data_IF_243074170375
#
_entry.id   IF_243074170375
#
_cell.length_a   1.000
_cell.length_b   1.000
_cell.length_c   1.000
_cell.angle_alpha   90.00
_cell.angle_beta   90.00
_cell.angle_gamma   90.00
#
_symmetry.space_group_name_H-M   'P 1'
#
loop_
_entity.id
_entity.type
_entity.pdbx_description
1 polymer ?
#
# COMPACT_ATOMS: atom_id res chain seq x y z
N UNK A 1 4.75 22.92 8.80
CA UNK A 1 5.30 22.07 8.37
C UNK A 1 6.55 22.30 8.42
N UNK A 2 7.89 21.76 8.96
CA UNK A 2 9.15 21.95 9.14
C UNK A 2 9.71 20.97 7.74
N UNK A 3 10.32 22.13 6.56
CA UNK A 3 10.63 21.03 5.51
C UNK A 3 12.22 21.22 5.50
N UNK A 4 13.26 20.50 5.67
CA UNK A 4 14.73 20.33 5.38
C UNK A 4 15.43 20.11 4.21
N UNK A 5 15.75 20.80 3.80
CA UNK A 5 16.08 20.89 2.44
C UNK A 5 17.90 20.52 2.34
N UNK A 6 18.73 20.96 3.72
CA UNK A 6 19.94 21.18 3.68
C UNK A 6 20.55 19.78 4.92
N UNK A 7 21.40 19.14 5.31
CA UNK A 7 21.66 18.63 6.33
C UNK A 7 22.78 20.01 7.15
N UNK A 8 22.04 20.20 8.41
CA UNK A 8 22.75 21.30 9.42
C UNK A 8 21.80 20.85 10.67
N UNK A 9 22.33 21.95 11.38
CA UNK A 9 21.98 22.19 12.69
C UNK A 9 20.74 23.46 13.12
N UNK A 10 20.64 23.81 12.00
CA UNK A 10 19.86 25.13 11.56
C UNK A 10 18.27 24.88 11.65
N UNK A 11 17.40 25.00 12.25
CA UNK A 11 16.35 25.21 12.41
C UNK A 11 15.35 25.53 10.85
N UNK A 12 14.87 24.44 9.97
CA UNK A 12 14.36 24.61 9.06
C UNK A 12 13.32 25.39 9.33
N UNK A 13 12.80 26.36 8.45
CA UNK A 13 11.34 27.61 8.19
C UNK A 13 10.53 26.47 8.26
N UNK A 14 9.65 27.21 8.69
CA UNK A 14 8.21 26.68 8.75
C UNK A 14 7.05 26.97 7.67
N UNK A 15 6.75 25.78 6.84
CA UNK A 15 5.82 26.03 5.80
C UNK A 15 4.45 25.87 6.16
N UNK A 16 3.61 26.28 5.21
CA UNK A 16 2.35 26.10 5.28
C UNK A 16 1.95 24.13 4.65
N UNK A 17 0.94 23.73 4.52
CA UNK A 17 0.74 22.56 4.04
C UNK A 17 0.66 22.42 2.29
N UNK A 18 0.58 23.68 1.76
CA UNK A 18 0.36 24.13 0.22
C UNK A 18 1.80 24.15 -0.11
N UNK A 19 2.52 24.83 0.88
CA UNK A 19 4.17 25.12 0.11
C UNK A 19 4.82 23.70 0.47
N UNK A 20 4.82 23.21 1.64
CA UNK A 20 4.84 21.57 1.56
C UNK A 20 5.19 20.55 0.81
N UNK A 21 3.83 20.70 0.44
CA UNK A 21 3.66 19.93 -1.19
C UNK A 21 4.24 20.38 -2.12
N UNK A 22 4.31 21.42 -2.36
CA UNK A 22 4.92 21.97 -3.60
C UNK A 22 6.14 22.02 -4.03
N UNK A 23 7.33 21.73 -2.47
CA UNK A 23 8.16 21.80 -2.30
C UNK A 23 8.67 19.64 -2.45
N UNK A 24 7.86 19.12 -2.09
CA UNK A 24 7.82 17.47 -2.45
C UNK A 24 7.46 17.23 -3.95
N UNK A 25 6.85 17.91 -4.19
CA UNK A 25 6.65 18.08 -5.85
C UNK A 25 7.59 18.39 -6.71
N UNK A 26 8.36 19.39 -6.50
CA UNK A 26 9.59 19.79 -7.15
C UNK A 26 10.99 18.94 -6.47
N UNK A 27 10.95 18.87 -5.63
CA UNK A 27 12.17 17.30 -5.49
C UNK A 27 12.04 16.34 -6.04
N UNK A 28 10.51 15.80 -5.83
CA UNK A 28 10.04 14.85 -6.66
C UNK A 28 10.21 14.75 -8.39
N UNK A 29 9.81 16.05 -9.29
CA UNK A 29 10.47 16.48 -10.48
C UNK A 29 11.78 16.27 -10.47
N UNK A 30 12.73 17.09 -9.97
CA UNK A 30 14.15 16.72 -9.91
C UNK A 30 14.79 15.23 -10.07
N UNK A 31 14.04 14.44 -9.08
CA UNK A 31 14.40 12.87 -8.16
C UNK A 31 13.87 12.17 -9.83
N UNK A 32 12.90 12.64 -10.59
CA UNK A 32 12.21 11.40 -11.94
C UNK A 32 13.36 11.94 -12.63
N UNK A 33 13.67 13.40 -13.01
CA UNK A 33 15.35 13.91 -14.19
C UNK A 33 16.71 12.85 -13.73
N UNK A 34 16.99 12.99 -12.20
CA UNK A 34 17.97 12.31 -12.21
C UNK A 34 18.13 10.45 -12.26
N UNK A 35 16.70 9.98 -12.42
CA UNK A 35 16.30 8.65 -12.72
C UNK A 35 15.87 8.27 -14.04
N UNK A 36 16.34 9.18 -14.66
CA UNK A 36 15.98 8.98 -16.62
C UNK A 36 16.81 7.71 -17.22
N UNK A 37 17.72 7.35 -16.57
CA UNK A 37 18.85 5.81 -16.78
C UNK A 37 18.95 4.78 -15.72
N UNK A 38 17.73 4.66 -14.69
CA UNK A 38 17.46 3.85 -13.59
C UNK A 38 17.72 2.36 -14.11
N UNK A 39 18.13 1.36 -13.62
CA UNK A 39 18.57 0.33 -14.00
C UNK A 39 16.81 -0.60 -14.02
N UNK A 40 16.07 0.20 -13.18
CA UNK A 40 14.70 -1.01 -13.57
C UNK A 40 14.33 -0.45 -15.07
N UNK A 41 14.39 0.15 -15.80
CA UNK A 41 14.30 0.12 -17.28
C UNK A 41 14.73 -1.06 -18.08
N UNK A 42 15.62 -1.57 -17.69
CA UNK A 42 16.19 -2.64 -18.47
C UNK A 42 15.76 -4.10 -17.77
N UNK A 43 14.98 -4.28 -16.85
CA UNK A 43 14.90 -5.16 -16.25
C UNK A 43 13.03 -5.23 -16.24
N UNK A 44 12.42 -6.33 -15.85
CA UNK A 44 10.89 -6.36 -15.70
C UNK A 44 11.38 -7.51 -13.84
N UNK A 45 11.18 -6.55 -13.08
CA UNK A 45 11.39 -7.68 -11.86
C UNK A 45 10.50 -9.02 -11.71
N UNK A 46 9.24 -8.93 -11.79
CA UNK A 46 8.49 -9.60 -11.93
C UNK A 46 8.64 -11.06 -12.63
N UNK A 47 9.63 -10.94 -13.87
CA UNK A 47 10.10 -12.18 -14.51
C UNK A 47 11.45 -12.49 -14.32
N UNK A 48 12.13 -11.71 -13.19
CA UNK A 48 13.14 -12.16 -12.90
C UNK A 48 13.01 -13.00 -11.72
N UNK A 49 11.61 -13.06 -11.12
CA UNK A 49 11.50 -14.07 -10.12
C UNK A 49 10.17 -14.97 -11.10
N UNK A 50 10.58 -15.39 -11.92
CA UNK A 50 9.76 -16.34 -12.37
C UNK A 50 10.65 -16.65 -13.72
N UNK A 51 10.60 -18.20 -13.39
CA UNK A 51 11.53 -19.15 -13.90
C UNK A 51 12.52 -19.68 -14.02
N UNK A 52 12.60 -21.17 -13.92
CA UNK A 52 13.49 -22.31 -14.45
C UNK A 52 12.20 -22.76 -15.71
N UNK A 53 12.66 -23.20 -16.75
CA UNK A 53 11.57 -23.71 -18.35
C UNK A 53 10.94 -24.87 -17.89
N UNK A 54 11.26 -25.05 -16.38
CA UNK A 54 10.36 -26.65 -15.92
C UNK A 54 9.66 -26.16 -14.67
N UNK A 55 9.82 -25.54 -14.56
CA UNK A 55 8.31 -25.16 -13.23
C UNK A 55 8.90 -25.50 -11.50
N UNK A 56 10.10 -24.99 -11.88
CA UNK A 56 10.99 -25.16 -10.37
C UNK A 56 10.86 -24.30 -9.67
N UNK A 57 10.69 -24.38 -8.20
CA UNK A 57 10.95 -23.09 -7.09
C UNK A 57 12.38 -21.87 -7.61
N UNK A 58 11.69 -21.11 -7.94
CA UNK A 58 12.73 -19.66 -7.37
C UNK A 58 14.04 -19.96 -7.06
N UNK A 59 14.96 -19.72 -7.34
CA UNK A 59 16.28 -19.53 -7.02
C UNK A 59 16.24 -18.35 -6.14
N UNK A 60 16.48 -18.31 -4.92
CA UNK A 60 16.35 -17.34 -3.94
C UNK A 60 17.68 -16.04 -4.12
N UNK A 61 18.50 -16.27 -4.86
CA UNK A 61 19.57 -15.40 -5.70
C UNK A 61 18.55 -14.49 -6.80
N UNK A 62 17.86 -15.11 -7.81
CA UNK A 62 16.82 -14.59 -8.57
C UNK A 62 16.01 -13.62 -8.01
N UNK A 63 15.51 -14.23 -6.87
CA UNK A 63 14.51 -13.40 -5.79
C UNK A 63 15.28 -12.32 -5.29
N UNK A 64 16.20 -12.53 -4.76
CA UNK A 64 17.00 -10.82 -3.97
C UNK A 64 17.71 -10.39 -5.26
N UNK A 65 17.87 -10.68 -6.44
CA UNK A 65 18.08 -9.82 -7.42
C UNK A 65 17.07 -8.98 -8.23
N UNK A 66 15.91 -9.65 -7.95
CA UNK A 66 14.58 -8.76 -8.36
C UNK A 66 14.38 -7.80 -7.02
N UNK A 67 14.26 -7.95 -5.86
CA UNK A 67 14.20 -7.51 -5.01
C UNK A 67 15.08 -6.06 -4.78
N UNK A 68 16.54 -5.97 -5.43
CA UNK A 68 17.21 -4.93 -5.43
C UNK A 68 16.09 -3.82 -5.95
N UNK A 69 15.98 -4.32 -7.18
CA UNK A 69 15.22 -3.17 -7.93
C UNK A 69 13.78 -2.97 -7.17
N UNK A 70 13.04 -3.35 -6.09
CA UNK A 70 11.96 -2.96 -5.34
C UNK A 70 12.34 -2.42 -4.28
N UNK A 71 13.06 -2.93 -3.72
CA UNK A 71 13.90 -2.55 -2.11
C UNK A 71 14.70 -1.13 -2.08
N UNK A 72 14.52 0.02 -3.28
CA UNK A 72 15.18 1.24 -3.14
C UNK A 72 14.26 2.18 -3.51
N UNK A 73 14.45 3.57 -3.91
CA UNK A 73 13.67 4.03 -4.69
C UNK A 73 14.23 3.76 -6.30
N UNK A 74 13.00 4.35 -6.80
CA UNK A 74 13.22 3.18 -8.30
C UNK A 74 12.65 4.81 -9.37
N UNK A 75 12.70 5.08 -10.34
CA UNK A 75 12.15 5.83 -11.38
C UNK A 75 10.78 5.60 -11.15
N UNK A 76 9.60 4.68 -11.18
CA UNK A 76 8.85 4.23 -10.99
C UNK A 76 7.97 4.71 -9.51
N UNK A 77 8.62 4.37 -8.67
CA UNK A 77 8.57 5.25 -7.50
C UNK A 77 7.97 6.22 -7.03
N UNK A 78 9.18 6.62 -7.67
CA UNK A 78 9.05 8.75 -7.86
C UNK A 78 7.78 8.93 -8.48
N UNK A 79 7.54 8.25 -9.78
CA UNK A 79 6.14 8.41 -10.63
C UNK A 79 5.33 8.56 -9.61
N UNK A 80 4.80 7.07 -8.93
CA UNK A 80 3.73 7.03 -7.97
C UNK A 80 4.01 7.74 -6.88
N UNK A 81 4.60 8.05 -6.07
CA UNK A 81 5.06 9.29 -5.27
C UNK A 81 4.21 10.78 -5.94
N UNK A 82 4.88 11.00 -6.96
CA UNK A 82 4.13 12.29 -8.30
C UNK A 82 2.82 11.96 -8.09
N UNK A 83 2.15 10.85 -8.10
CA UNK A 83 0.90 10.68 -8.24
C UNK A 83 0.29 11.03 -7.17
N UNK A 84 0.99 10.54 -5.75
CA UNK A 84 0.34 10.72 -4.68
C UNK A 84 0.15 12.31 -3.93
N UNK A 85 1.33 12.73 -4.62
CA UNK A 85 0.97 14.57 -4.42
C UNK A 85 0.66 15.13 -5.09
N UNK A 86 0.15 14.78 -6.48
CA UNK A 86 -0.54 15.58 -7.30
C UNK A 86 -2.00 15.48 -6.37
N UNK A 87 -2.42 13.88 -6.20
CA UNK A 87 -3.95 14.12 -5.65
C UNK A 87 -3.96 14.72 -4.20
N UNK A 88 -2.85 14.55 -3.25
CA UNK A 88 -3.34 15.10 -2.08
C UNK A 88 -3.55 16.85 -2.47
N UNK A 89 -2.97 17.49 -3.42
CA UNK A 89 -3.03 18.79 -3.96
C UNK A 89 -4.49 19.57 -4.99
N UNK A 90 -5.01 17.97 -5.07
CA UNK A 90 -6.16 18.02 -5.88
C UNK A 90 -6.15 18.04 -7.18
N UNK A 91 -4.64 17.78 -7.96
CA UNK A 91 -4.34 18.16 -9.32
C UNK A 91 -4.67 16.61 -9.84
N UNK A 92 -5.79 16.15 -10.29
CA UNK A 92 -6.49 14.48 -11.14
C UNK A 92 -5.88 14.68 -11.66
N UNK A 93 -5.92 15.79 -13.26
CA UNK A 93 -5.37 15.11 -14.37
C UNK A 93 -3.66 14.98 -13.55
N UNK A 94 -3.10 15.41 -13.39
CA UNK A 94 -1.39 15.03 -13.43
C UNK A 94 -1.45 14.14 -12.22
N UNK A 95 -2.25 13.79 -11.17
CA UNK A 95 -2.28 12.42 -10.61
C UNK A 95 -2.83 11.35 -11.28
N UNK A 96 -3.52 11.42 -12.31
CA UNK A 96 -4.01 10.64 -13.22
C UNK A 96 -2.51 10.33 -14.44
N UNK A 97 -2.09 10.75 -14.89
CA UNK A 97 -1.20 10.71 -16.01
C UNK A 97 0.26 10.76 -15.05
N UNK A 98 0.76 10.36 -13.70
CA UNK A 98 1.53 9.75 -13.48
C UNK A 98 1.43 8.35 -12.64
N UNK A 99 0.22 7.98 -12.48
CA UNK A 99 -0.41 6.83 -11.64
C UNK A 99 -0.45 5.63 -13.30
N UNK A 100 -0.72 6.22 -14.65
CA UNK A 100 -0.88 5.73 -16.04
C UNK A 100 0.29 5.44 -16.20
N UNK A 101 1.52 6.51 -16.23
CA UNK A 101 2.76 6.13 -16.57
C UNK A 101 3.27 4.94 -16.13
N UNK A 102 2.86 4.61 -14.61
CA UNK A 102 3.69 3.59 -13.85
C UNK A 102 2.77 2.52 -14.40
N UNK A 103 1.28 2.32 -14.77
CA UNK A 103 0.61 1.12 -15.14
C UNK A 103 0.77 0.75 -16.44
N UNK A 104 1.37 1.68 -17.15
CA UNK A 104 2.13 1.51 -18.82
C UNK A 104 3.39 0.79 -18.86
N UNK A 105 3.91 1.08 -17.76
CA UNK A 105 5.77 0.63 -17.76
C UNK A 105 6.02 -0.67 -18.00
N UNK A 106 5.17 -1.46 -17.63
CA UNK A 106 5.08 -2.95 -17.54
C UNK A 106 6.09 -3.67 -16.38
N UNK A 107 6.51 -2.92 -15.88
CA UNK A 107 7.47 -3.76 -15.24
C UNK A 107 7.03 -4.29 -13.92
N UNK A 108 5.77 -3.90 -13.84
CA UNK A 108 4.98 -4.80 -12.50
C UNK A 108 3.60 -4.96 -13.00
N UNK A 109 2.90 -5.97 -12.21
CA UNK A 109 1.79 -6.91 -12.60
C UNK A 109 0.59 -7.18 -11.56
N UNK A 110 -0.68 -7.49 -11.88
CA UNK A 110 -1.35 -7.44 -11.05
C UNK A 110 -1.66 -8.59 -10.83
N UNK A 111 -1.85 -8.94 -9.69
CA UNK A 111 -2.18 -10.70 -9.38
C UNK A 111 -2.73 -11.61 -10.22
N UNK A 112 -2.10 -12.38 -10.55
CA UNK A 112 -2.17 -13.89 -11.29
C UNK A 112 -2.92 -14.87 -10.46
N UNK A 113 -4.25 -15.17 -10.58
CA UNK A 113 -4.91 -16.36 -9.78
C UNK A 113 -3.71 -17.66 -9.69
N UNK A 114 -3.27 -17.84 -11.08
CA UNK A 114 -2.49 -19.39 -10.96
C UNK A 114 -0.66 -18.92 -10.31
N UNK A 115 -0.56 -17.91 -9.64
CA UNK A 115 0.54 -18.00 -9.06
C UNK A 115 0.35 -18.09 -7.25
N UNK A 116 -1.04 -17.95 -7.07
CA UNK A 116 -1.66 -18.18 -5.51
C UNK A 116 -2.40 -20.10 -5.43
N UNK A 117 -2.52 -20.21 -6.41
CA UNK A 117 -3.43 -21.67 -6.52
C UNK A 117 -2.63 -22.84 -6.55
N UNK A 118 -1.21 -22.98 -6.43
CA UNK A 118 -0.25 -23.92 -6.88
C UNK A 118 -0.63 -24.11 -5.25
N UNK A 119 -0.51 -25.83 -5.57
CA UNK A 119 -0.79 -26.50 -3.91
C UNK A 119 0.28 -26.79 -3.16
N UNK A 120 1.58 -26.84 -4.28
CA UNK A 120 3.28 -26.67 -3.91
C UNK A 120 3.69 -25.99 -3.72
N UNK A 121 3.49 -24.72 -4.29
CA UNK A 121 4.67 -23.47 -4.63
C UNK A 121 4.08 -22.56 -3.15
N UNK A 122 5.23 -22.30 -2.56
CA UNK A 122 5.37 -20.86 -1.60
C UNK A 122 4.53 -19.83 -1.91
N UNK A 123 3.50 -19.47 -1.53
CA UNK A 123 2.32 -18.38 -1.69
C UNK A 123 3.24 -16.98 -1.63
N UNK A 124 2.85 -16.20 -2.39
CA UNK A 124 3.34 -14.89 -1.85
C UNK A 124 2.41 -13.91 -1.52
N UNK A 125 1.43 -14.02 -0.50
CA UNK A 125 0.41 -13.54 0.28
C UNK A 125 0.72 -11.79 0.07
N UNK A 126 1.67 -11.18 -0.22
CA UNK A 126 2.33 -9.47 -0.35
C UNK A 126 1.79 -9.21 -1.82
N UNK A 127 1.61 -10.21 -2.60
CA UNK A 127 1.53 -9.85 -4.14
C UNK A 127 2.93 -8.68 -4.48
N UNK A 128 4.20 -9.53 -4.10
CA UNK A 128 5.15 -8.71 -4.85
C UNK A 128 5.80 -8.30 -5.77
N UNK A 129 4.64 -9.04 -6.82
CA UNK A 129 4.92 -8.75 -8.29
C UNK A 129 4.08 -6.86 -8.45
N UNK A 130 3.34 -6.69 -7.58
CA UNK A 130 2.99 -5.39 -7.42
C UNK A 130 3.88 -4.51 -7.34
N UNK A 131 4.60 -4.78 -6.33
CA UNK A 131 5.43 -3.87 -5.36
C UNK A 131 6.05 -3.06 -6.31
N UNK A 132 6.06 -1.31 -6.62
CA UNK A 132 6.47 -0.54 -7.16
C UNK A 132 8.17 -0.15 -6.02
N UNK A 133 7.74 -0.07 -4.90
CA UNK A 133 8.65 0.52 -3.67
C UNK A 133 8.05 -0.46 -2.33
N UNK A 134 9.27 -1.21 -1.76
CA UNK A 134 8.87 -1.93 -0.58
C UNK A 134 9.88 -2.24 0.65
N UNK A 135 9.76 -2.07 1.75
CA UNK A 135 10.71 -1.90 2.79
C UNK A 135 10.84 -3.74 3.21
N UNK A 136 12.00 -4.10 3.21
CA UNK A 136 13.03 -5.41 3.85
C UNK A 136 12.94 -5.04 4.95
N UNK A 137 12.05 -5.89 5.95
CA UNK A 137 12.09 -6.22 7.19
C UNK A 137 12.22 -7.38 7.47
N UNK A 138 13.51 -8.13 8.14
CA UNK A 138 13.63 -9.42 8.68
C UNK A 138 12.79 -9.58 9.88
N UNK A 139 12.20 -8.60 10.70
CA UNK A 139 11.54 -9.38 11.68
C UNK A 139 10.31 -9.04 11.36
N UNK A 140 9.86 -8.98 10.51
CA UNK A 140 8.10 -8.24 9.99
C UNK A 140 7.08 -9.28 10.80
N UNK A 141 7.58 -10.71 9.83
CA UNK A 141 6.99 -12.15 10.77
C UNK A 141 7.09 -12.01 11.96
N UNK A 142 7.90 -11.59 13.15
CA UNK A 142 8.04 -11.60 14.94
C UNK A 142 6.89 -10.78 15.09
N UNK A 143 7.15 -9.19 14.05
CA UNK A 143 6.07 -7.94 14.67
C UNK A 143 4.64 -8.56 14.49
N UNK A 144 4.33 -9.36 13.10
CA UNK A 144 3.14 -9.76 12.58
C UNK A 144 2.80 -10.54 13.73
N UNK A 145 3.21 -11.40 14.25
CA UNK A 145 2.78 -12.72 15.12
C UNK A 145 2.29 -11.93 16.34
N UNK A 146 3.38 -11.16 16.88
CA UNK A 146 2.63 -10.36 17.92
C UNK A 146 1.42 -9.23 17.91
N UNK A 147 1.31 -9.05 16.80
CA UNK A 147 -0.08 -8.74 16.66
C UNK A 147 -1.39 -9.02 16.09
N UNK A 148 -0.75 -9.87 15.21
CA UNK A 148 -2.02 -10.71 14.58
C UNK A 148 -2.53 -12.58 15.16
N UNK A 149 -1.41 -12.67 15.91
CA UNK A 149 -1.67 -13.78 16.50
C UNK A 149 -1.67 -13.80 18.44
N UNK A 150 -2.75 -14.87 18.69
CA UNK A 150 -2.88 -15.33 20.02
C UNK A 150 -1.66 -15.60 20.65
N UNK A 151 -0.59 -15.22 21.71
CA UNK A 151 0.67 -15.46 22.35
C UNK A 151 0.33 -16.39 23.30
N UNK A 152 0.12 -18.00 23.30
CA UNK A 152 -0.14 -19.26 24.13
C UNK A 152 1.64 -19.28 25.08
N UNK A 153 1.54 -19.10 26.52
CA UNK A 153 2.47 -19.95 27.44
C UNK A 153 2.42 -21.13 27.11
N UNK A 154 3.66 -21.88 27.63
CA UNK A 154 3.70 -23.14 28.08
C UNK A 154 2.51 -23.94 28.64
N UNK A 155 1.94 -23.21 29.39
CA UNK A 155 0.63 -24.05 30.36
C UNK A 155 -0.58 -23.88 29.81
N UNK A 156 -0.30 -23.46 28.05
CA UNK A 156 -1.80 -23.17 27.39
C UNK A 156 -2.56 -21.62 28.13
N UNK A 157 -1.77 -20.93 28.80
CA UNK A 157 -2.39 -19.70 28.84
C UNK A 157 -2.04 -18.85 27.93
N UNK A 158 -3.39 -17.92 27.46
CA UNK A 158 -2.93 -16.91 26.72
C UNK A 158 -2.72 -15.85 27.60
N UNK A 159 -1.37 -15.22 27.09
CA UNK A 159 -0.47 -14.33 27.39
C UNK A 159 -0.66 -13.00 27.22
N UNK A 160 -1.06 -12.82 25.17
CA UNK A 160 -1.44 -11.96 24.74
C UNK A 160 -2.36 -12.02 23.55
N UNK A 161 -3.24 -11.43 23.77
CA UNK A 161 -4.46 -11.66 22.22
C UNK A 161 -4.31 -10.74 21.17
N UNK A 162 -4.46 -11.94 20.37
CA UNK A 162 -4.25 -10.87 18.68
C UNK A 162 -5.27 -9.75 18.84
N UNK A 163 -4.81 -8.95 17.76
CA UNK A 163 -5.55 -7.85 17.04
C UNK A 163 -7.10 -8.56 16.69
N UNK A 164 -8.06 -7.94 16.95
CA UNK A 164 -9.31 -8.46 16.15
C UNK A 164 -9.28 -8.49 15.09
N UNK A 165 -9.32 -8.82 13.63
CA UNK A 165 -10.27 -8.63 12.68
C UNK A 165 -11.35 -9.23 12.72
N UNK A 166 -12.07 -9.27 13.52
CA UNK A 166 -13.24 -9.75 14.24
C UNK A 166 -14.65 -9.15 12.62
N UNK A 167 -13.99 -8.31 12.10
CA UNK A 167 -15.23 -7.86 10.90
C UNK A 167 -14.48 -8.16 9.48
N UNK A 168 -13.20 -9.26 9.21
CA UNK A 168 -12.48 -9.25 7.90
C UNK A 168 -14.37 -9.91 7.32
N UNK A 169 -15.28 -11.03 7.84
CA UNK A 169 -16.22 -11.51 6.97
C UNK A 169 -17.33 -10.39 6.68
N UNK A 170 -17.61 -9.28 7.35
CA UNK A 170 -18.15 -8.27 7.06
C UNK A 170 -17.43 -7.43 5.93
N UNK A 171 -15.87 -7.02 5.76
CA UNK A 171 -15.52 -6.22 4.92
C UNK A 171 -15.43 -6.82 3.43
N UNK A 172 -15.13 -8.22 3.80
CA UNK A 172 -15.38 -8.99 2.20
C UNK A 172 -16.54 -9.45 1.77
N UNK A 173 -17.77 -9.58 2.99
CA UNK A 173 -19.14 -9.95 2.64
C UNK A 173 -19.12 -11.34 2.58
N UNK A 174 -18.21 -11.97 3.69
CA UNK A 174 -18.14 -13.89 3.37
C UNK A 174 -18.00 -14.01 1.92
N UNK A 175 -17.07 -13.23 0.93
CA UNK A 175 -16.99 -13.48 -0.82
C UNK A 175 -15.50 -14.50 0.01
N UNK A 176 -15.69 -15.78 -0.97
CA UNK A 176 -14.68 -16.42 -0.56
C UNK A 176 -13.84 -16.42 -1.93
N UNK A 177 -14.10 -16.30 -2.62
CA UNK A 177 -14.04 -15.72 -4.04
C UNK A 177 -12.64 -14.84 -4.28
N UNK A 178 -13.01 -14.15 -3.36
CA UNK A 178 -11.74 -13.27 -2.94
C UNK A 178 -10.60 -13.16 -2.51
N UNK A 179 -9.70 -13.01 -3.27
CA UNK A 179 -8.42 -13.94 -2.64
C UNK A 179 -7.63 -13.59 -1.79
N UNK A 180 -8.00 -12.26 -1.17
CA UNK A 180 -7.63 -11.52 0.10
C UNK A 180 -8.32 -11.74 1.13
N UNK A 181 -9.79 -11.95 0.95
CA UNK A 181 -10.43 -12.97 2.23
C UNK A 181 -9.75 -14.52 2.59
N UNK A 182 -9.97 -14.97 1.37
CA UNK A 182 -9.76 -16.68 1.78
C UNK A 182 -8.21 -16.49 1.37
N UNK A 183 -7.32 -16.07 1.44
CA UNK A 183 -5.77 -16.11 1.76
C UNK A 183 -5.48 -15.15 3.02
N UNK A 184 -5.68 -13.75 3.10
CA UNK A 184 -5.33 -12.97 4.13
C UNK A 184 -5.61 -13.65 5.57
N UNK A 185 -6.83 -14.37 5.64
CA UNK A 185 -7.33 -14.76 6.82
C UNK A 185 -7.40 -16.20 7.54
N UNK A 186 -7.22 -16.80 7.86
CA UNK A 186 -6.86 -18.12 8.71
C UNK A 186 -7.38 -18.40 10.00
N UNK A 187 -9.03 -18.96 9.99
CA UNK A 187 -9.64 -18.86 10.74
C UNK A 187 -9.99 -17.53 11.63
N UNK A 188 -10.05 -16.60 11.33
CA UNK A 188 -9.95 -15.27 11.43
C UNK A 188 -8.66 -14.48 11.94
N UNK A 189 -7.69 -15.25 12.32
CA UNK A 189 -6.32 -14.25 12.15
C UNK A 189 -6.36 -14.00 11.07
N UNK A 190 -5.35 -12.51 10.92
CA UNK A 190 -4.82 -11.98 9.82
C UNK A 190 -3.41 -12.65 9.41
N UNK A 191 -3.11 -13.12 8.32
CA UNK A 191 -1.68 -14.01 8.18
C UNK A 191 -1.05 -13.58 7.27
N UNK A 192 -1.24 -12.64 6.05
CA UNK A 192 -0.37 -11.75 5.29
C UNK A 192 0.53 -11.80 5.30
N UNK A 193 1.70 -11.23 6.57
CA UNK A 193 2.88 -10.89 7.01
C UNK A 193 3.69 -12.16 8.04
N UNK A 194 2.68 -13.40 8.02
CA UNK A 194 3.87 -14.29 8.82
C UNK A 194 3.55 -15.61 7.90
N UNK A 195 5.01 -16.05 8.17
CA UNK A 195 5.15 -17.52 7.53
C UNK A 195 4.56 -18.69 7.60
N UNK A 196 4.39 -19.35 6.76
CA UNK A 196 3.51 -20.76 7.48
C UNK A 196 4.67 -21.49 6.06
N UNK A 197 4.09 -23.01 6.19
CA UNK A 197 4.88 -23.73 5.34
C UNK A 197 4.65 -23.99 3.88
N UNK A 198 3.67 -23.02 3.80
CA UNK A 198 2.96 -22.47 2.44
C UNK A 198 3.14 -20.87 2.10
N UNK A 199 3.50 -20.31 2.46
CA UNK A 199 3.76 -18.67 2.60
C UNK A 199 5.20 -18.03 2.94
N UNK A 200 6.12 -17.76 1.85
CA UNK A 200 7.42 -17.65 2.13
C UNK A 200 8.05 -16.42 1.70
N UNK A 201 7.40 -15.18 1.69
CA UNK A 201 7.73 -14.02 1.43
C UNK A 201 6.98 -12.98 2.55
N UNK A 202 7.06 -13.10 3.60
CA UNK A 202 6.28 -12.35 4.48
C UNK A 202 7.64 -10.93 4.64
N UNK A 203 8.78 -10.99 4.64
CA UNK A 203 9.88 -10.03 4.86
C UNK A 203 9.62 -8.69 4.09
N UNK A 204 8.62 -8.37 3.23
CA UNK A 204 8.78 -7.07 2.30
C UNK A 204 7.24 -6.90 2.99
N UNK A 205 7.38 -5.76 3.46
CA UNK A 205 6.34 -4.33 3.37
C UNK A 205 6.10 -3.69 2.23
N UNK A 206 4.82 -3.80 1.55
CA UNK A 206 4.76 -3.10 0.98
C UNK A 206 4.36 -1.21 1.16
N UNK A 207 5.10 -0.40 0.52
CA UNK A 207 4.53 1.30 0.80
C UNK A 207 4.38 1.37 -0.54
N UNK A 208 4.16 1.05 -1.51
CA UNK A 208 3.34 1.86 -2.82
C UNK A 208 3.83 0.31 -3.91
N UNK A 209 2.26 0.27 -4.45
CA UNK A 209 1.68 -1.42 -4.99
C UNK A 209 0.91 -0.64 -6.55
N UNK A 210 0.84 -1.34 -7.61
CA UNK A 210 0.61 -1.21 -8.65
C UNK A 210 -0.97 -0.72 -8.68
N UNK A 211 -1.73 -1.55 -7.24
CA UNK A 211 -3.06 -1.83 -7.13
C UNK A 211 -3.50 -0.30 -6.82
N UNK A 212 -2.54 0.15 -5.86
CA UNK A 212 -2.78 1.73 -5.54
C UNK A 212 -3.06 3.08 -6.51
N UNK A 213 -1.92 1.96 -7.78
CA UNK A 213 -2.24 3.78 -9.14
C UNK A 213 -3.83 3.02 -9.85
N UNK A 214 -4.40 1.75 -9.81
CA UNK A 214 -5.86 1.70 -10.31
C UNK A 214 -6.43 2.37 -9.17
N UNK A 215 -6.67 2.09 -7.66
CA UNK A 215 -7.39 3.15 -7.01
C UNK A 215 -8.01 4.44 -7.46
N UNK A 216 -6.10 4.82 -7.26
CA UNK A 216 -5.78 6.31 -7.09
C UNK A 216 -6.34 7.09 -8.65
N UNK A 217 -6.47 6.61 -9.82
CA UNK A 217 -7.33 6.34 -10.89
C UNK A 217 -8.25 6.49 -10.71
N UNK A 218 -8.81 5.44 -10.11
CA UNK A 218 -10.55 5.70 -9.85
C UNK A 218 -11.17 6.61 -9.29
N UNK A 219 -10.52 7.27 -8.13
CA UNK A 219 -10.45 8.09 -6.78
C UNK A 219 -10.82 9.52 -7.87
N UNK A 220 -9.76 9.63 -8.61
CA UNK A 220 -9.05 11.16 -9.05
C UNK A 220 -10.20 11.55 -10.60
N UNK A 221 -10.86 9.97 -11.19
CA UNK A 221 -11.61 10.26 -12.28
C UNK A 221 -13.36 10.10 -11.92
N UNK A 222 -13.31 9.61 -10.68
CA UNK A 222 -14.72 9.43 -10.09
C UNK A 222 -15.86 10.56 -10.66
N UNK A 223 -15.45 11.89 -10.76
CA UNK A 223 -16.27 13.13 -10.52
C UNK A 223 -16.12 13.43 -12.09
N UNK A 224 -14.93 13.48 -13.11
CA UNK A 224 -14.86 14.04 -14.17
C UNK A 224 -15.23 12.68 -15.22
N UNK A 225 -14.93 11.11 -15.31
CA UNK A 225 -14.83 10.72 -16.31
C UNK A 225 -15.35 9.28 -15.15
N UNK A 226 -16.84 9.06 -14.96
CA UNK A 226 -17.32 7.72 -13.98
C UNK A 226 -16.90 6.15 -14.91
N UNK A 227 -16.46 6.35 -16.60
CA UNK A 227 -16.85 5.60 -17.17
C UNK A 227 -15.23 4.71 -17.11
N UNK A 228 -14.54 5.89 -17.08
CA UNK A 228 -12.38 5.63 -16.88
C UNK A 228 -12.74 4.43 -15.29
N UNK A 229 -13.34 5.75 -14.41
CA UNK A 229 -13.30 5.04 -12.95
C UNK A 229 -13.86 3.32 -12.21
N UNK A 230 -14.55 3.14 -13.46
CA UNK A 230 -15.57 2.15 -13.11
C UNK A 230 -14.25 0.66 -14.06
N UNK A 231 -13.89 1.39 -15.15
CA UNK A 231 -12.88 0.76 -15.69
C UNK A 231 -11.85 0.11 -14.85
N UNK A 232 -11.33 0.95 -14.15
CA UNK A 232 -9.59 0.73 -13.02
C UNK A 232 -10.23 0.08 -12.27
N UNK A 233 -11.24 0.37 -11.66
CA UNK A 233 -11.70 -0.58 -10.81
C UNK A 233 -12.40 -2.02 -10.67
N UNK A 234 -13.12 -2.20 -12.04
CA UNK A 234 -13.48 -3.46 -12.34
C UNK A 234 -12.44 -4.68 -12.84
N UNK A 235 -11.08 -3.25 -13.48
CA UNK A 235 -9.68 -4.32 -13.94
C UNK A 235 -9.12 -4.83 -12.51
N UNK A 236 -9.32 -4.07 -11.68
CA UNK A 236 -8.09 -4.85 -10.11
C UNK A 236 -8.90 -5.61 -9.63
N UNK A 237 -10.28 -5.62 -9.72
CA UNK A 237 -11.38 -6.35 -8.68
C UNK A 237 -11.19 -7.97 -9.50
N UNK A 238 -11.12 -7.59 -11.30
CA UNK A 238 -10.71 -9.18 -11.83
C UNK A 238 -9.67 -10.14 -11.31
N UNK A 239 -8.54 -9.25 -10.52
CA UNK A 239 -7.06 -9.59 -10.17
C UNK A 239 -7.13 -10.09 -9.03
N UNK A 240 -8.57 -10.05 -8.09
CA UNK A 240 -8.95 -10.01 -6.71
C UNK A 240 -9.97 -10.76 -6.71
N UNK A 241 -10.42 -10.98 -7.36
CA UNK A 241 -12.09 -11.92 -7.35
C UNK A 241 -11.92 -12.94 -8.40
N UNK A 242 -12.26 -14.27 -7.85
CA UNK A 242 -12.65 -15.17 -8.69
C UNK A 242 -13.75 -15.12 -9.20
N UNK A 243 -14.14 -15.26 -11.31
CA UNK A 243 -15.24 -14.83 -11.45
C UNK A 243 -16.02 -12.98 -10.90
N UNK A 244 -15.10 -12.55 -10.98
CA UNK A 244 -15.75 -11.36 -10.83
C UNK A 244 -17.06 -10.78 -11.73
N UNK A 245 -18.15 -10.07 -11.37
CA UNK A 245 -18.95 -9.67 -11.94
C UNK A 245 -18.76 -8.04 -11.78
N UNK A 246 -18.63 -7.38 -12.91
CA UNK A 246 -18.28 -5.78 -13.08
C UNK A 246 -19.00 -5.31 -12.61
N UNK A 247 -19.26 -4.48 -12.06
CA UNK A 247 -20.09 -3.25 -11.29
C UNK A 247 -20.23 -2.83 -12.52
N UNK A 248 -21.31 -1.70 -12.49
CA UNK A 248 -21.80 -1.47 -13.40
C UNK A 248 -22.18 0.30 -13.34
N UNK A 249 -22.29 0.43 -12.29
CA UNK A 249 -22.21 1.88 -11.39
C UNK A 249 -21.20 2.00 -10.47
N UNK A 250 -21.00 3.22 -9.95
CA UNK A 250 -19.70 3.49 -9.28
C UNK A 250 -20.07 4.43 -8.02
N UNK A 251 -19.94 4.49 -6.99
CA UNK A 251 -20.50 5.54 -5.80
C UNK A 251 -18.63 5.60 -4.91
N UNK A 252 -18.88 6.40 -4.23
CA UNK A 252 -17.95 6.74 -2.90
C UNK A 252 -17.11 5.85 -2.34
N UNK A 253 -18.46 5.38 -1.40
CA UNK A 253 -18.61 4.49 -0.32
C UNK A 253 -18.00 3.24 -1.46
N UNK A 254 -18.13 2.68 -2.87
CA UNK A 254 -17.50 1.31 -3.34
C UNK A 254 -16.14 1.79 -3.55
N UNK A 255 -15.53 2.63 -3.92
CA UNK A 255 -14.22 3.18 -3.84
C UNK A 255 -13.84 3.18 -2.41
N UNK A 256 -14.28 3.83 -1.36
CA UNK A 256 -13.21 3.51 -0.33
C UNK A 256 -13.31 2.16 0.28
N UNK A 257 -14.46 1.51 0.06
CA UNK A 257 -14.50 -0.23 0.35
C UNK A 257 -13.73 -0.76 -0.35
N UNK A 258 -13.75 -0.85 -1.24
CA UNK A 258 -12.29 -1.50 -2.19
C UNK A 258 -10.75 -1.03 -1.66
N UNK A 259 -10.87 0.12 -1.32
CA UNK A 259 -9.31 0.70 -0.46
C UNK A 259 -9.26 -0.14 0.73
N UNK A 260 -10.48 -0.04 1.40
CA UNK A 260 -10.33 -0.86 2.62
C UNK A 260 -10.04 -2.33 2.39
N UNK A 261 -10.29 -2.90 1.89
CA UNK A 261 -10.35 -4.26 1.39
C UNK A 261 -8.79 -4.65 1.42
N UNK A 262 -7.94 -3.48 0.12
CA UNK A 262 -7.03 -3.59 -0.37
C UNK A 262 -5.96 -3.34 0.52
N UNK A 263 -5.79 -2.61 1.39
CA UNK A 263 -5.13 -2.07 1.94
C UNK A 263 -5.07 -2.91 3.26
N UNK A 264 -5.49 -3.44 3.77
CA UNK A 264 -5.87 -3.82 5.05
C UNK A 264 -3.81 -4.42 5.55
N UNK A 265 -3.80 -4.02 7.02
CA UNK A 265 -2.46 -4.48 7.26
C UNK A 265 -1.45 -3.35 6.72
N UNK A 266 -1.55 -2.38 5.95
CA UNK A 266 -0.64 -1.82 5.05
C UNK A 266 -0.08 -0.02 5.85
N UNK A 267 -1.85 0.15 6.52
CA UNK A 267 -1.34 1.59 7.18
C UNK A 267 -1.94 3.05 6.31
N UNK A 268 -2.20 2.44 5.07
CA UNK A 268 -2.23 3.34 4.03
C UNK A 268 -3.83 3.84 4.09
N UNK A 269 -4.91 3.26 4.84
CA UNK A 269 -6.14 3.49 4.96
C UNK A 269 -6.01 4.75 5.83
N UNK A 270 -5.19 5.33 7.00
CA UNK A 270 -4.80 6.46 7.41
C UNK A 270 -5.02 7.98 6.62
N UNK A 271 -4.35 7.76 5.47
CA UNK A 271 -4.11 9.07 4.37
C UNK A 271 -5.65 9.05 3.20
N UNK A 272 -6.11 8.23 3.23
CA UNK A 272 -7.72 7.95 2.86
C UNK A 272 -8.52 8.55 3.14
N UNK A 273 -8.93 8.29 4.78
CA UNK A 273 -9.64 8.68 6.19
C UNK A 273 -9.27 10.08 5.84
N UNK A 274 -7.89 10.45 5.86
CA UNK A 274 -7.28 12.41 6.05
C UNK A 274 -7.83 12.66 5.17
N UNK A 275 -7.49 12.85 3.93
CA UNK A 275 -7.48 13.07 2.29
C UNK A 275 -9.66 13.13 2.49
N UNK A 276 -9.84 12.40 3.10
CA UNK A 276 -11.48 12.53 2.12
C UNK A 276 -12.53 13.03 3.76
N UNK A 277 -11.58 13.64 4.67
CA UNK A 277 -11.97 13.48 5.80
C UNK A 277 -13.28 12.70 6.48
N UNK A 278 -13.24 10.92 6.06
CA UNK A 278 -14.16 10.31 6.49
C UNK A 278 -14.26 9.67 7.73
N UNK A 279 -15.47 9.54 8.07
CA UNK A 279 -15.77 8.79 9.24
C UNK A 279 -15.25 7.12 9.46
N UNK A 280 -13.98 7.08 10.34
CA UNK A 280 -13.36 5.47 10.66
C UNK A 280 -14.29 4.64 11.50
N UNK A 281 -14.31 3.33 10.55
CA UNK A 281 -15.51 2.10 11.44
C UNK A 281 -14.73 1.98 12.48
N UNK A 282 -14.90 2.07 13.66
CA UNK A 282 -14.48 1.95 14.93
C UNK A 282 -14.72 0.53 15.39
N UNK A 283 -13.69 -0.35 15.80
CA UNK A 283 -13.98 -1.77 15.47
C UNK A 283 -15.06 -2.02 17.27
N UNK A 284 -14.76 -2.14 18.49
CA UNK A 284 -15.03 -2.44 19.47
C UNK A 284 -15.78 -1.14 20.21
N UNK A 285 -15.55 0.19 19.63
CA UNK A 285 -16.25 1.21 20.17
C UNK A 285 -17.54 2.04 19.32
N UNK A 286 -17.48 1.45 17.97
CA UNK A 286 -18.40 2.01 16.87
C UNK A 286 -17.42 2.68 16.09
N UNK A 287 -18.26 4.39 15.62
CA UNK A 287 -17.70 4.61 14.27
C UNK A 287 -17.08 6.41 14.86
N UNK A 288 -15.84 6.27 13.76
CA UNK A 288 -14.99 7.97 14.86
C UNK A 288 -15.40 8.94 14.13
N UNK A 289 -16.03 10.15 14.35
CA UNK A 289 -16.68 11.05 13.41
C UNK A 289 -14.87 11.49 13.14
N UNK A 290 -14.81 12.30 12.01
CA UNK A 290 -13.49 12.97 11.96
C UNK A 290 -13.89 14.60 12.54
N UNK A 291 -12.49 14.84 13.00
CA UNK A 291 -12.25 16.22 13.59
C UNK A 291 -11.39 17.05 13.02
N UNK A 292 -11.27 18.49 12.98
CA UNK A 292 -10.18 19.69 12.17
C UNK A 292 -9.00 19.11 13.71
N UNK A 293 -8.97 18.33 14.74
CA UNK A 293 -7.74 18.32 15.78
C UNK A 293 -7.37 16.38 15.29
N UNK A 294 -8.43 15.36 14.59
CA UNK A 294 -7.59 14.20 14.83
C UNK A 294 -6.36 13.88 13.85
N UNK A 295 -6.07 14.74 12.46
CA UNK A 295 -5.47 14.41 11.68
C UNK A 295 -4.28 15.09 11.84
N UNK A 296 -4.15 15.85 12.89
CA UNK A 296 -2.99 16.64 12.98
C UNK A 296 -2.49 16.41 14.21
N UNK A 297 -1.06 16.31 14.04
CA UNK A 297 -0.16 15.73 14.81
C UNK A 297 0.52 17.03 15.96
N UNK A 298 0.11 17.07 17.27
CA UNK A 298 0.92 18.73 17.97
C UNK A 298 1.96 18.64 17.16
N UNK A 299 2.70 19.61 17.53
CA UNK A 299 4.22 20.02 17.69
C UNK A 299 4.72 19.62 19.28
N UNK A 300 5.71 18.74 18.73
CA UNK A 300 6.11 18.17 20.01
C UNK A 300 6.73 19.46 20.82
N UNK A 301 6.71 19.16 22.10
CA UNK A 301 7.02 20.55 23.43
C UNK A 301 8.25 20.48 23.14
N UNK A 302 9.57 19.88 22.46
CA UNK A 302 11.23 20.22 22.31
C UNK A 302 10.93 21.74 21.13
N UNK A 303 10.38 21.14 19.98
CA UNK A 303 9.68 21.97 18.93
C UNK A 303 9.25 23.76 19.34
N UNK A 304 8.16 23.59 20.25
CA UNK A 304 7.70 25.06 21.00
C UNK A 304 9.04 25.34 21.76
N UNK A 305 9.78 25.02 22.49
CA UNK A 305 10.36 25.17 23.70
C UNK A 305 11.77 25.28 23.31
N UNK A 306 12.38 24.55 22.50
CA UNK A 306 13.95 24.96 22.22
C UNK A 306 14.05 25.02 20.52
N UNK A 307 12.84 25.36 19.68
CA UNK A 307 12.63 25.73 18.49
C UNK A 307 11.88 26.82 18.22
N UNK A 308 11.87 27.72 19.05
CA UNK A 308 10.88 28.88 19.29
C UNK A 308 9.65 28.74 18.20
N UNK A 309 8.61 27.82 18.26
CA UNK A 309 7.69 27.87 17.17
C UNK A 309 6.62 27.77 18.26
N UNK A 310 5.77 28.79 17.33
CA UNK A 310 4.37 29.27 18.09
C UNK A 310 3.18 28.36 17.82
N UNK A 311 2.19 27.61 18.64
CA UNK A 311 1.36 27.05 18.49
C UNK A 311 0.71 27.83 17.82
N UNK A 312 0.27 27.28 16.82
CA UNK A 312 -1.29 27.66 15.75
C UNK A 312 -2.66 27.74 16.61
#
# INVERSE_FOLDING_TARGET
IPYNKEFGVSLPPMYSAEETIQLIINDLKEAEQCLQNDPIEDVVPYEIRTTTDQGEVIDAAAKDAADQYIARINLYSVKALLARAYQARGENDLAIQKAQEVIDCGKFRLLEFSSIDQSEALTDLTFSDEHIFSLRNSEIDTYAEKLFQDIVSSNGAITQTALPFSNASTLYQGNNDDVRYSKWFNQGNFVKFIPDSTNVYPQKMPVIKLSEMYLLITECSYNTDPDKALEYLNTLRDHRIRGNVHWTYLTKDYIYEEMRREYVGEGQMWYVYKRNNLTIPGGLTGTIEPTEDMFIFPLPDAEIEEGQRTLR
#
